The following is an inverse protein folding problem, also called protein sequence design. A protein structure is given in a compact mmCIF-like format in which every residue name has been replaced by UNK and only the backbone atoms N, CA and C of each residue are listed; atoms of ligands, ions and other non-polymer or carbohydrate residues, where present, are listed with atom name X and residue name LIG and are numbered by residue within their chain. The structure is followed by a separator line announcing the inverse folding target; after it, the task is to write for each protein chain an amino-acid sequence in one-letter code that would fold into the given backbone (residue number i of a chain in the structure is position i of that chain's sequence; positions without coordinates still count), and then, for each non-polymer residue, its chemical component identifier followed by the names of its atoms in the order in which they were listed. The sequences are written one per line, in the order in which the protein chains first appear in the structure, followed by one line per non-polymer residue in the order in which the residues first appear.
data_IF_421368737455
#
_entry.id   IF_421368737455
#
_cell.length_a   1.000
_cell.length_b   1.000
_cell.length_c   1.000
_cell.angle_alpha   90.00
_cell.angle_beta   90.00
_cell.angle_gamma   90.00
#
_symmetry.space_group_name_H-M   'P 1'
#
loop_
_entity.id
_entity.type
_entity.pdbx_description
1 polymer ?
#
# COMPACT_ATOMS: atom_id res chain seq x y z
N UNK A 1 47.26 82.55 20.58
CA UNK A 1 47.54 81.26 19.87
C UNK A 1 47.68 80.21 20.71
N UNK A 2 46.53 79.26 20.94
CA UNK A 2 46.80 77.85 21.49
C UNK A 2 46.52 76.89 20.28
N UNK A 3 47.30 75.89 20.38
CA UNK A 3 46.86 74.71 19.55
C UNK A 3 46.58 73.48 20.29
N UNK A 4 45.60 73.22 19.60
CA UNK A 4 44.74 71.90 20.32
C UNK A 4 45.10 70.72 19.72
N UNK A 5 45.94 70.00 20.14
CA UNK A 5 45.88 68.33 19.18
C UNK A 5 44.65 67.70 19.51
N UNK A 6 44.38 66.89 18.93
CA UNK A 6 42.96 66.07 18.56
C UNK A 6 43.55 64.86 18.68
N UNK A 7 43.32 63.60 19.47
CA UNK A 7 44.04 62.26 19.12
C UNK A 7 43.19 61.46 19.12
N UNK A 8 42.99 61.22 17.55
CA UNK A 8 41.61 59.77 16.95
C UNK A 8 42.24 58.39 17.20
N UNK A 9 41.43 58.34 18.52
CA UNK A 9 41.37 57.12 19.17
C UNK A 9 40.61 56.19 17.48
N UNK A 10 41.64 55.25 16.98
CA UNK A 10 40.88 54.21 16.11
C UNK A 10 40.23 53.09 17.24
N UNK A 11 39.23 52.90 17.00
CA UNK A 11 38.04 51.39 17.71
C UNK A 11 38.43 49.99 16.94
N UNK A 12 38.87 49.59 16.95
CA UNK A 12 38.91 48.04 16.34
C UNK A 12 37.59 47.24 16.20
N UNK A 13 36.69 47.05 15.78
CA UNK A 13 35.29 46.23 16.15
C UNK A 13 35.57 44.70 15.71
N UNK A 14 35.45 43.66 16.52
CA UNK A 14 35.51 42.41 16.78
C UNK A 14 34.60 42.14 16.17
N UNK A 15 34.05 41.97 14.80
CA UNK A 15 32.96 41.22 14.68
C UNK A 15 33.26 39.75 15.11
N UNK A 16 32.80 39.21 15.80
CA UNK A 16 32.48 37.87 16.26
C UNK A 16 31.41 36.84 15.38
N UNK A 17 31.38 36.28 14.09
CA UNK A 17 30.97 35.72 14.03
C UNK A 17 30.66 34.02 14.27
N UNK A 18 29.53 34.45 14.65
CA UNK A 18 28.41 32.96 15.05
C UNK A 18 28.56 31.79 13.80
N UNK A 19 28.91 31.05 13.69
CA UNK A 19 28.87 30.35 12.31
C UNK A 19 27.65 29.44 12.93
N UNK A 20 26.23 29.46 12.89
CA UNK A 20 24.95 28.80 13.09
C UNK A 20 25.46 27.48 12.71
N UNK A 21 25.47 26.28 12.80
CA UNK A 21 25.33 24.95 12.13
C UNK A 21 23.73 24.32 12.13
N UNK A 22 23.50 25.01 11.03
CA UNK A 22 22.19 25.02 10.63
C UNK A 22 21.97 22.87 10.33
N UNK A 23 21.93 22.26 11.34
CA UNK A 23 21.47 21.12 11.18
C UNK A 23 20.07 21.07 10.50
N UNK A 24 20.19 20.43 9.13
CA UNK A 24 19.05 19.79 8.58
C UNK A 24 18.69 18.46 9.11
N UNK A 25 17.14 19.05 9.46
CA UNK A 25 16.42 17.78 9.94
C UNK A 25 16.45 16.74 8.17
N UNK A 26 16.71 16.10 8.39
CA UNK A 26 16.39 14.81 7.01
C UNK A 26 15.23 14.26 7.94
N UNK A 27 13.86 13.63 7.20
CA UNK A 27 13.09 13.41 7.80
C UNK A 27 13.29 11.97 7.77
N UNK A 28 13.17 11.34 8.99
CA UNK A 28 13.80 10.28 9.01
C UNK A 28 12.24 9.03 8.60
N UNK A 29 12.37 8.79 7.16
CA UNK A 29 11.45 7.65 6.82
C UNK A 29 11.67 6.56 7.69
N UNK A 30 11.19 6.25 8.33
CA UNK A 30 11.43 5.05 9.55
C UNK A 30 10.59 4.13 8.64
N UNK A 31 11.49 3.09 7.42
CA UNK A 31 10.93 2.24 7.03
C UNK A 31 10.57 1.21 7.48
N UNK A 32 10.07 1.08 8.37
CA UNK A 32 9.58 -0.32 9.70
C UNK A 32 9.64 -1.64 9.04
N UNK A 33 10.46 -2.18 9.03
CA UNK A 33 10.65 -3.29 8.44
C UNK A 33 9.50 -4.40 8.34
N UNK A 34 9.04 -4.36 7.13
CA UNK A 34 7.59 -5.38 7.30
C UNK A 34 8.26 -6.63 7.97
N UNK A 35 7.62 -7.13 8.94
CA UNK A 35 7.72 -7.85 9.58
C UNK A 35 7.09 -9.51 9.31
N UNK A 36 7.84 -10.34 8.55
CA UNK A 36 6.96 -11.50 7.45
C UNK A 36 6.85 -12.55 8.64
N UNK A 37 6.14 -13.20 9.10
CA UNK A 37 6.10 -14.22 10.04
C UNK A 37 5.50 -15.18 9.25
N UNK A 38 4.69 -15.36 8.30
CA UNK A 38 3.93 -16.66 7.79
C UNK A 38 4.54 -16.52 6.15
N UNK A 39 4.01 -17.93 5.57
CA UNK A 39 3.95 -18.15 3.80
C UNK A 39 2.99 -18.03 3.60
N UNK A 40 1.54 -17.57 4.52
CA UNK A 40 0.72 -17.16 4.22
C UNK A 40 -0.41 -18.60 4.51
N UNK A 41 -1.79 -18.26 4.10
CA UNK A 41 -2.50 -19.41 4.04
C UNK A 41 -2.40 -20.50 2.88
N UNK A 42 -2.35 -21.57 3.39
CA UNK A 42 -1.67 -23.00 2.49
C UNK A 42 -2.68 -22.81 1.28
N UNK A 43 -4.33 -22.88 1.37
CA UNK A 43 -4.41 -22.28 -0.28
C UNK A 43 -4.55 -21.30 -0.83
N UNK A 44 -3.57 -20.20 -0.70
CA UNK A 44 -3.11 -19.25 -1.19
C UNK A 44 -1.94 -20.22 -1.98
N UNK A 45 -1.00 -20.50 -0.59
CA UNK A 45 0.16 -21.61 -1.18
C UNK A 45 0.01 -22.04 -2.44
N UNK A 46 -1.52 -23.35 -2.19
CA UNK A 46 -1.36 -24.27 -3.16
C UNK A 46 -1.57 -23.31 -4.74
N UNK A 47 -2.73 -22.30 -4.84
CA UNK A 47 -2.72 -21.24 -5.72
C UNK A 47 -1.14 -20.75 -6.50
N UNK A 48 -0.81 -20.22 -5.50
CA UNK A 48 0.40 -20.01 -5.89
C UNK A 48 1.61 -21.15 -7.20
N UNK A 49 1.03 -22.52 -6.55
CA UNK A 49 1.57 -23.73 -6.85
C UNK A 49 1.07 -23.93 -8.64
N UNK A 50 -0.13 -23.67 -8.39
CA UNK A 50 -0.78 -23.61 -9.76
C UNK A 50 -0.81 -22.72 -10.93
N UNK A 51 -0.35 -21.71 -9.99
CA UNK A 51 -0.36 -20.14 -10.81
C UNK A 51 0.53 -19.48 -10.46
N UNK A 52 1.94 -20.03 -10.89
CA UNK A 52 2.74 -19.08 -10.12
C UNK A 52 3.13 -17.68 -10.94
N UNK A 53 2.84 -17.29 -11.84
CA UNK A 53 2.81 -16.11 -12.36
C UNK A 53 2.13 -14.80 -11.89
N UNK A 54 0.70 -15.23 -11.02
CA UNK A 54 0.00 -14.80 -10.36
C UNK A 54 0.90 -13.88 -9.02
N UNK A 55 1.56 -15.10 -8.50
CA UNK A 55 2.20 -15.13 -7.19
C UNK A 55 3.88 -14.31 -7.29
N UNK A 56 4.09 -13.78 -8.99
CA UNK A 56 5.35 -13.43 -8.67
C UNK A 56 5.76 -11.67 -8.00
N UNK A 57 6.95 -11.54 -6.94
CA UNK A 57 6.96 -9.93 -6.52
C UNK A 57 7.09 -9.33 -8.38
N UNK A 58 6.97 -8.20 -8.40
CA UNK A 58 7.76 -7.21 -9.46
C UNK A 58 7.10 -5.99 -9.17
N UNK A 59 8.33 -5.22 -9.99
CA UNK A 59 7.96 -3.62 -9.84
C UNK A 59 8.01 -2.75 -8.44
N UNK A 60 7.62 -1.42 -8.31
CA UNK A 60 7.29 -0.81 -7.10
C UNK A 60 6.90 -1.23 -5.78
N UNK A 61 6.60 -1.13 -4.58
CA UNK A 61 6.17 -1.79 -3.66
C UNK A 61 4.96 -0.44 -3.49
N UNK A 62 4.89 0.55 -4.25
CA UNK A 62 3.88 1.51 -4.08
C UNK A 62 3.94 2.24 -5.22
N UNK A 63 2.68 2.58 -5.73
CA UNK A 63 2.62 3.89 -6.82
C UNK A 63 2.07 5.19 -6.35
N UNK A 64 2.68 5.89 -7.78
CA UNK A 64 1.96 7.04 -7.71
C UNK A 64 0.66 7.76 -8.19
N UNK A 65 -0.30 8.11 -7.48
CA UNK A 65 -1.43 7.95 -7.94
C UNK A 65 -1.97 8.83 -8.58
N UNK A 66 -2.33 8.99 -9.66
CA UNK A 66 -2.66 9.42 -10.91
C UNK A 66 -4.57 9.49 -11.17
N UNK A 67 -5.09 10.45 -11.32
CA UNK A 67 -6.24 10.32 -11.83
C UNK A 67 -6.41 9.02 -13.04
N UNK A 68 -5.56 8.88 -13.70
CA UNK A 68 -6.02 7.86 -14.95
C UNK A 68 -5.89 6.67 -14.43
N UNK A 69 -5.10 6.19 -13.34
CA UNK A 69 -4.74 5.17 -12.29
C UNK A 69 -5.96 5.04 -11.74
N UNK A 70 -6.46 5.62 -10.86
CA UNK A 70 -7.97 5.90 -10.29
C UNK A 70 -9.00 5.61 -10.95
N UNK A 71 -9.11 5.93 -12.10
CA UNK A 71 -10.25 5.67 -12.68
C UNK A 71 -10.08 4.11 -13.30
N UNK A 72 -8.81 4.13 -13.83
CA UNK A 72 -8.55 2.37 -14.37
C UNK A 72 -9.15 1.47 -12.57
N UNK A 73 -8.57 1.59 -11.29
CA UNK A 73 -8.67 0.83 -10.18
C UNK A 73 -10.10 0.55 -10.01
N UNK A 74 -11.04 2.18 -10.48
CA UNK A 74 -12.26 1.57 -10.35
C UNK A 74 -13.10 1.14 -11.32
N UNK A 75 -12.67 0.95 -12.64
CA UNK A 75 -13.45 0.61 -13.48
C UNK A 75 -13.39 -0.82 -13.22
N UNK A 76 -11.85 -1.40 -13.04
CA UNK A 76 -11.61 -2.78 -12.53
C UNK A 76 -12.54 -3.02 -11.14
N UNK A 77 -12.43 -2.39 -10.41
CA UNK A 77 -13.40 -2.78 -9.33
C UNK A 77 -14.52 -2.72 -9.36
N UNK A 78 -15.32 -2.00 -10.05
CA UNK A 78 -16.63 -1.94 -10.76
C UNK A 78 -16.92 -3.50 -11.70
N UNK A 79 -16.18 -3.92 -12.61
CA UNK A 79 -16.40 -5.00 -13.65
C UNK A 79 -16.12 -6.71 -12.86
N UNK A 80 -15.22 -6.31 -11.93
CA UNK A 80 -14.97 -7.57 -11.54
C UNK A 80 -16.17 -7.91 -10.41
N UNK A 81 -16.49 -6.81 -9.52
CA UNK A 81 -17.67 -6.57 -8.52
C UNK A 81 -19.07 -6.99 -9.16
N UNK A 82 -19.35 -6.89 -10.24
CA UNK A 82 -20.55 -7.18 -11.61
C UNK A 82 -20.58 -8.50 -12.52
N UNK A 83 -19.47 -9.28 -12.44
CA UNK A 83 -19.14 -9.61 -13.10
C UNK A 83 -19.20 -11.56 -11.97
N UNK A 84 -18.76 -11.46 -11.11
CA UNK A 84 -18.65 -12.75 -10.30
C UNK A 84 -20.17 -12.79 -9.42
N UNK A 85 -20.99 -13.90 -9.31
CA UNK A 85 -21.74 -13.95 -8.79
C UNK A 85 -21.76 -14.04 -6.67
N UNK A 86 -22.28 -13.13 -6.02
CA UNK A 86 -21.51 -14.28 -4.33
C UNK A 86 -21.88 -15.21 -4.31
N UNK A 87 -20.79 -16.43 -3.90
CA UNK A 87 -21.00 -17.68 -3.59
C UNK A 87 -20.37 -17.68 -2.46
N UNK A 88 -20.53 -18.01 -1.19
CA UNK A 88 -19.59 -18.83 0.00
C UNK A 88 -19.11 -20.11 -0.67
N UNK A 89 -17.63 -20.13 -0.57
CA UNK A 89 -17.12 -21.29 -0.88
C UNK A 89 -17.50 -22.74 0.53
N UNK A 90 -17.19 -23.74 -0.04
CA UNK A 90 -16.85 -24.89 1.21
C UNK A 90 -16.28 -24.63 2.14
N UNK A 91 -15.98 -24.77 3.58
CA UNK A 91 -15.04 -24.64 4.52
C UNK A 91 -13.74 -25.34 4.16
N UNK A 92 -13.85 -26.14 3.24
CA UNK A 92 -12.87 -27.40 3.12
C UNK A 92 -12.00 -27.09 2.13
N UNK A 93 -12.50 -26.31 1.07
CA UNK A 93 -12.00 -25.85 -0.29
C UNK A 93 -11.29 -24.73 -0.17
N UNK A 94 -11.75 -23.74 0.25
CA UNK A 94 -11.24 -22.40 0.44
C UNK A 94 -10.06 -22.14 -0.98
N UNK A 95 -10.82 -22.12 -2.17
CA UNK A 95 -10.33 -21.72 -3.65
C UNK A 95 -10.35 -20.55 -3.65
N UNK A 96 -8.91 -19.93 -4.53
CA UNK A 96 -8.36 -18.81 -5.28
C UNK A 96 -8.94 -18.88 -6.92
N UNK A 97 -9.82 -18.55 -6.87
CA UNK A 97 -10.27 -18.88 -8.66
C UNK A 97 -10.33 -17.45 -9.51
N UNK A 98 -9.97 -17.42 -10.69
CA UNK A 98 -9.31 -16.03 -10.90
C UNK A 98 -10.59 -15.88 -11.58
N UNK A 99 -11.37 -14.90 -12.24
CA UNK A 99 -12.61 -14.96 -12.96
C UNK A 99 -13.49 -15.98 -13.09
N UNK A 100 -14.42 -16.61 -11.93
CA UNK A 100 -15.27 -17.64 -11.78
C UNK A 100 -16.67 -17.07 -11.96
N UNK A 101 -17.50 -17.48 -12.66
CA UNK A 101 -19.38 -17.11 -12.60
C UNK A 101 -19.57 -16.56 -11.45
N UNK A 102 -19.05 -17.56 -10.29
CA UNK A 102 -19.57 -17.23 -9.07
C UNK A 102 -18.39 -17.60 -7.91
N UNK A 103 -18.29 -17.04 -6.70
CA UNK A 103 -17.00 -16.79 -5.62
C UNK A 103 -17.32 -16.10 -4.56
N UNK A 104 -16.72 -16.69 -3.87
CA UNK A 104 -16.30 -16.07 -2.26
C UNK A 104 -15.38 -14.18 -2.30
N UNK A 105 -15.01 -13.75 -1.79
CA UNK A 105 -14.22 -12.54 -0.80
C UNK A 105 -12.61 -12.93 -2.27
N UNK A 106 -12.63 -14.43 -2.06
CA UNK A 106 -10.95 -14.49 -2.09
C UNK A 106 -10.93 -14.55 -3.94
N UNK A 107 -11.91 -14.67 -4.20
CA UNK A 107 -12.46 -14.89 -6.34
C UNK A 107 -12.01 -13.43 -6.66
N UNK A 108 -12.95 -12.48 -5.95
CA UNK A 108 -13.11 -11.30 -6.28
C UNK A 108 -11.50 -10.80 -6.16
N UNK A 109 -10.62 -10.60 -5.02
CA UNK A 109 -8.97 -9.95 -5.00
C UNK A 109 -8.54 -10.62 -5.55
N UNK A 110 -8.54 -12.17 -6.04
CA UNK A 110 -7.33 -13.06 -7.05
C UNK A 110 -7.70 -12.24 -7.99
N UNK A 111 -8.75 -12.18 -8.93
CA UNK A 111 -9.51 -11.33 -10.29
C UNK A 111 -9.16 -10.08 -10.35
N UNK A 112 -9.29 -9.04 -9.45
CA UNK A 112 -8.99 -7.65 -9.22
C UNK A 112 -7.53 -7.96 -9.25
N UNK A 113 -6.80 -8.14 -9.32
CA UNK A 113 -5.17 -8.68 -8.57
C UNK A 113 -4.80 -8.64 -10.04
N UNK A 114 -5.38 -9.87 -10.64
CA UNK A 114 -5.12 -10.51 -12.34
C UNK A 114 -5.37 -9.29 -13.28
N UNK A 115 -6.55 -8.78 -13.19
CA UNK A 115 -6.70 -7.77 -13.94
C UNK A 115 -5.88 -6.28 -13.87
N UNK A 116 -5.83 -6.14 -12.64
CA UNK A 116 -4.57 -4.68 -12.58
C UNK A 116 -3.13 -5.25 -12.81
N UNK A 117 -2.81 -6.56 -12.66
CA UNK A 117 -1.52 -6.60 -13.29
C UNK A 117 -1.31 -6.60 -14.61
N UNK A 118 -2.37 -7.44 -15.07
CA UNK A 118 -3.04 -7.28 -16.50
C UNK A 118 -2.56 -5.87 -17.56
N UNK A 119 -3.21 -4.78 -16.84
CA UNK A 119 -3.40 -3.04 -16.42
C UNK A 119 -1.55 -2.51 -16.63
N UNK A 120 -0.93 -3.44 -16.12
CA UNK A 120 0.35 -2.56 -16.40
C UNK A 120 0.79 -2.11 -14.59
N UNK A 121 0.04 -2.20 -13.70
CA UNK A 121 0.16 -1.82 -12.61
C UNK A 121 1.42 -3.28 -11.95
N UNK A 122 2.18 -2.75 -10.26
CA UNK A 122 3.48 -3.38 -10.00
C UNK A 122 2.45 -4.55 -9.24
N UNK A 123 3.11 -6.01 -9.22
CA UNK A 123 2.03 -6.82 -8.35
C UNK A 123 2.77 -6.19 -7.03
N UNK A 124 4.04 -6.09 -6.65
CA UNK A 124 4.74 -5.89 -5.43
C UNK A 124 3.85 -4.76 -4.74
N UNK A 125 2.71 -3.70 -5.49
CA UNK A 125 1.65 -2.51 -4.78
C UNK A 125 0.60 -3.43 -4.31
N UNK A 126 0.25 -4.39 -5.23
CA UNK A 126 -1.15 -5.19 -5.00
C UNK A 126 -1.03 -6.05 -3.80
N UNK A 127 -1.66 -5.84 -2.75
CA UNK A 127 -1.68 -6.49 -1.17
C UNK A 127 -3.04 -7.49 -0.90
N UNK A 128 -2.96 -8.48 -0.79
CA UNK A 128 -4.31 -9.37 -0.57
C UNK A 128 -4.28 -9.06 1.51
N UNK A 129 -5.45 -8.98 1.56
CA UNK A 129 -5.26 -8.36 3.21
C UNK A 129 -6.44 -9.23 3.72
N UNK A 130 -6.18 -10.07 4.17
CA UNK A 130 -7.56 -11.31 5.31
C UNK A 130 -7.64 -9.87 6.26
N UNK A 131 -8.76 -9.45 6.52
CA UNK A 131 -9.18 -8.66 7.68
C UNK A 131 -10.58 -9.27 8.27
N UNK A 132 -11.13 -8.29 9.48
CA UNK A 132 -12.34 -8.40 10.12
C UNK A 132 -12.92 -6.84 9.80
N UNK A 133 -14.04 -7.15 9.26
CA UNK A 133 -15.02 -6.65 9.15
C UNK A 133 -15.18 -5.75 10.25
N UNK A 134 -16.26 -4.13 10.45
CA UNK A 134 -16.52 -4.01 11.47
C UNK A 134 -17.44 -5.11 12.54
N UNK A 135 -18.14 -5.94 11.69
CA UNK A 135 -19.23 -6.98 12.25
C UNK A 135 -18.42 -8.22 12.73
N UNK A 136 -17.62 -7.86 12.45
CA UNK A 136 -16.20 -9.50 12.89
C UNK A 136 -16.55 -10.10 12.30
N UNK A 137 -17.06 -10.28 10.96
CA UNK A 137 -16.72 -11.26 10.32
C UNK A 137 -15.50 -11.55 9.49
N UNK A 138 -15.25 -12.72 9.02
CA UNK A 138 -13.60 -12.66 8.34
C UNK A 138 -14.16 -12.09 6.99
N UNK A 139 -13.14 -11.60 6.22
CA UNK A 139 -13.29 -11.16 4.92
C UNK A 139 -11.71 -10.94 4.13
N UNK A 140 -11.41 -11.24 2.51
CA UNK A 140 -10.16 -10.61 2.30
C UNK A 140 -10.59 -9.22 1.02
N UNK A 141 -9.86 -8.43 1.31
CA UNK A 141 -9.54 -7.43 0.28
C UNK A 141 -8.72 -7.47 -0.49
N UNK A 142 -8.45 -6.73 -1.65
CA UNK A 142 -7.53 -6.29 -2.52
C UNK A 142 -6.47 -4.21 -2.09
N UNK A 143 -5.45 -4.71 -1.64
CA UNK A 143 -5.39 -2.94 -1.25
C UNK A 143 -3.80 -2.88 -1.91
N UNK A 144 -4.32 -1.59 -2.43
CA UNK A 144 -3.59 -1.07 -3.95
C UNK A 144 -2.44 0.05 -2.58
N UNK A 145 -1.02 0.07 -2.64
CA UNK A 145 -0.63 0.70 -2.01
C UNK A 145 -0.01 2.02 -3.12
N UNK A 146 -0.29 3.30 -2.46
CA UNK A 146 -0.26 4.36 -3.20
C UNK A 146 0.79 5.53 -1.89
N UNK A 147 1.22 6.71 -3.03
CA UNK A 147 1.74 7.41 -2.29
C UNK A 147 0.75 8.72 -1.70
N UNK A 148 -0.70 8.87 -1.73
CA UNK A 148 -1.18 9.29 -1.20
C UNK A 148 -2.51 8.53 0.14
N UNK A 149 -1.74 7.06 0.03
CA UNK A 149 -2.07 6.34 1.18
C UNK A 149 -2.97 4.96 0.49
N UNK A 150 -3.51 4.25 0.81
CA UNK A 150 -3.65 3.04 0.76
C UNK A 150 -4.92 2.46 0.55
N UNK A 151 -5.33 2.15 -1.09
CA UNK A 151 -6.47 2.26 -1.39
C UNK A 151 -7.25 0.74 -1.25
N UNK A 152 -8.18 0.82 -1.02
CA UNK A 152 -9.35 -0.42 -0.59
C UNK A 152 -9.99 -0.96 -2.23
N UNK A 153 -9.73 -2.01 -2.50
CA UNK A 153 -11.06 -2.53 -3.38
C UNK A 153 -11.49 -3.60 -2.78
N UNK A 154 -12.52 -3.67 -2.74
CA UNK A 154 -13.89 -4.79 -1.95
C UNK A 154 -14.70 -4.89 -3.03
N UNK A 155 -15.61 -6.05 -2.05
CA UNK A 155 -16.68 -6.56 -3.42
C UNK A 155 -17.70 -6.41 -2.08
N UNK A 156 -17.89 -5.93 -0.97
CA UNK A 156 -19.03 -5.55 -0.30
C UNK A 156 -19.78 -4.52 -0.45
N UNK A 157 -18.81 -3.29 -1.15
CA UNK A 157 -18.51 -1.74 -1.49
C UNK A 157 -18.44 -1.67 -3.11
N UNK A 158 -19.16 -1.15 -4.11
CA UNK A 158 -18.79 -0.38 -5.29
C UNK A 158 -17.61 0.54 -4.89
N UNK A 159 -17.71 1.51 -3.75
CA UNK A 159 -16.74 2.37 -3.53
C UNK A 159 -15.01 2.03 -3.22
N UNK A 160 -14.15 2.50 -3.98
CA UNK A 160 -12.97 2.68 -3.35
C UNK A 160 -12.67 3.75 -2.07
N UNK A 161 -12.20 3.25 -1.19
CA UNK A 161 -11.82 3.91 0.12
C UNK A 161 -10.34 3.92 0.14
N UNK A 162 -9.82 4.64 1.22
CA UNK A 162 -8.51 4.85 1.81
C UNK A 162 -8.62 2.95 2.85
N UNK A 163 -7.90 2.80 2.99
CA UNK A 163 -8.19 1.30 4.18
C UNK A 163 -7.98 2.00 5.39
N UNK A 164 -7.83 3.32 5.76
CA UNK A 164 -8.14 3.65 6.94
C UNK A 164 -9.37 4.00 7.57
N UNK A 165 -9.84 3.89 6.52
CA UNK A 165 -11.13 4.54 6.34
C UNK A 165 -12.51 3.65 6.35
N UNK A 166 -12.22 2.43 5.98
CA UNK A 166 -12.71 1.02 6.05
C UNK A 166 -13.04 0.66 7.52
N UNK A 167 -12.56 0.68 8.35
CA UNK A 167 -12.80 0.65 9.66
C UNK A 167 -12.50 -0.92 9.79
N UNK A 168 -11.95 -1.66 8.55
CA UNK A 168 -11.18 -3.37 8.93
C UNK A 168 -10.30 -3.39 9.65
N UNK A 169 -9.91 -4.42 10.60
CA UNK A 169 -9.13 -4.31 11.73
C UNK A 169 -7.74 -5.87 10.57
N UNK A 170 -6.97 -5.56 10.35
CA UNK A 170 -6.01 -6.84 9.56
C UNK A 170 -5.59 -7.97 10.48
N UNK A 171 -5.81 -8.82 9.93
CA UNK A 171 -5.86 -10.02 10.68
C UNK A 171 -3.98 -10.60 9.68
N UNK A 172 -4.01 -10.76 8.44
CA UNK A 172 -3.03 -10.68 7.96
C UNK A 172 -2.90 -9.81 6.13
N UNK A 173 -1.71 -9.66 5.67
CA UNK A 173 -1.71 -8.96 4.92
C UNK A 173 -0.15 -9.46 3.93
N UNK A 174 0.15 -9.93 3.06
CA UNK A 174 0.78 -10.39 1.89
C UNK A 174 1.61 -9.17 2.05
N UNK A 175 3.38 -9.41 1.68
CA UNK A 175 3.94 -8.65 1.75
C UNK A 175 4.20 -7.73 0.01
N UNK A 176 5.81 -7.20 -0.17
CA UNK A 176 5.86 -7.16 -1.34
C UNK A 176 5.83 -8.39 -2.12
N UNK A 177 6.49 -9.34 -2.07
CA UNK A 177 6.19 -10.75 -2.49
C UNK A 177 5.13 -11.13 -1.91
N UNK A 178 3.90 -11.59 -2.77
CA UNK A 178 2.70 -12.12 -2.43
C UNK A 178 2.53 -13.55 -1.78
N UNK A 179 3.86 -14.02 -1.56
CA UNK A 179 4.28 -15.24 -0.60
C UNK A 179 4.26 -15.33 0.67
N UNK A 180 4.72 -14.10 1.02
CA UNK A 180 5.38 -13.39 2.39
C UNK A 180 4.29 -13.05 3.13
N UNK A 181 3.58 -12.92 4.13
CA UNK A 181 2.60 -12.16 4.60
C UNK A 181 3.14 -12.18 6.59
N UNK A 182 2.62 -11.03 7.22
CA UNK A 182 2.62 -10.77 7.88
C UNK A 182 1.57 -10.00 8.90
#
# INVERSE_FOLDING_TARGET
MKRIAASLLLGVLLATGSVGTAMANLPSSIVTPERITSAGPMSFQMFCAVSPQECRPGGAARVALSETMLAEVMRVNSRVNRAIRPRLDSPALQLWRINPSAGDCKSYVISKRHALIAAGLPPSALRIAFVKTRRGDNHAVLVLKTDQGDLTLDNLTGEIRQFRQTGYRVVAMSGTNPKRWS
#
